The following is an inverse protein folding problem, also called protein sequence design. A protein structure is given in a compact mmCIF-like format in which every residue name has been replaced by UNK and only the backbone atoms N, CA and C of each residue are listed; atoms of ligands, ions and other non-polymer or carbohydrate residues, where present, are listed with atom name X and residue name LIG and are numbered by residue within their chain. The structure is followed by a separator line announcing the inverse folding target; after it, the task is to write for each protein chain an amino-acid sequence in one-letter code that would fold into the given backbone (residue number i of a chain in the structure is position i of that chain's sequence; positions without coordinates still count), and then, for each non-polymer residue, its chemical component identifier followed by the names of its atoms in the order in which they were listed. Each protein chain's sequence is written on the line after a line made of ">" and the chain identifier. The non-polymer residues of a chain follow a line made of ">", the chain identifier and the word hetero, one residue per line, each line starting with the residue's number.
data_IF_051607265924
#
_entry.id   IF_051607265924
#
_cell.length_a   1.000
_cell.length_b   1.000
_cell.length_c   1.000
_cell.angle_alpha   90.00
_cell.angle_beta   90.00
_cell.angle_gamma   90.00
#
_symmetry.space_group_name_H-M   'P 1'
#
loop_
_entity.id
_entity.type
_entity.pdbx_description
1 polymer ?
#
# COMPACT_ATOMS: atom_id res chain seq x y z
N UNK A 1 12.76 2.59 0.00
CA UNK A 1 13.32 3.58 -1.40
C UNK A 1 13.53 4.73 -0.36
N UNK A 2 13.05 4.92 0.44
CA UNK A 2 12.79 6.81 0.54
C UNK A 2 14.26 6.82 1.38
N UNK A 3 14.20 5.78 2.54
CA UNK A 3 15.45 5.60 3.16
C UNK A 3 16.82 5.37 2.97
N UNK A 4 16.78 4.99 1.60
CA UNK A 4 18.39 4.91 0.44
C UNK A 4 18.14 5.82 -0.32
N UNK A 5 17.32 7.49 -0.29
CA UNK A 5 17.55 8.46 -0.49
C UNK A 5 17.03 8.74 -1.95
N UNK A 6 16.39 7.39 -2.72
CA UNK A 6 15.35 8.18 -4.01
C UNK A 6 14.31 9.17 -3.38
N UNK A 7 14.16 9.86 -4.37
CA UNK A 7 12.55 10.80 -4.37
C UNK A 7 11.39 9.44 -4.71
N UNK A 8 10.83 9.86 -3.41
CA UNK A 8 9.70 9.10 -3.42
C UNK A 8 8.40 10.06 -3.26
N UNK A 9 7.50 9.80 -3.57
CA UNK A 9 5.86 10.35 -3.45
C UNK A 9 5.39 9.11 -2.56
N UNK A 10 5.23 9.52 -1.64
CA UNK A 10 3.98 8.41 -0.60
C UNK A 10 2.85 9.03 -0.37
N UNK A 11 1.84 8.49 -1.13
CA UNK A 11 0.40 8.78 -0.98
C UNK A 11 -0.40 7.87 0.03
N UNK A 12 -0.16 6.98 0.55
CA UNK A 12 -0.78 6.20 1.88
C UNK A 12 -0.16 6.47 2.89
N UNK A 13 1.15 7.27 2.99
CA UNK A 13 1.57 8.26 4.00
C UNK A 13 0.70 9.42 4.25
N UNK A 14 0.68 10.46 2.90
CA UNK A 14 0.57 11.57 3.01
C UNK A 14 -1.42 11.52 3.09
N UNK A 15 -2.33 10.61 2.74
CA UNK A 15 -3.35 10.30 3.05
C UNK A 15 -3.58 10.15 4.63
N UNK A 16 -2.74 9.37 5.49
CA UNK A 16 -2.84 8.24 6.59
C UNK A 16 -3.76 7.30 6.17
N UNK A 17 -3.55 6.99 5.53
CA UNK A 17 -4.55 5.51 5.06
C UNK A 17 -4.02 4.42 4.00
N UNK A 18 -4.49 3.35 3.96
CA UNK A 18 -3.40 2.44 3.37
C UNK A 18 -3.90 1.73 1.59
N UNK A 19 -4.92 2.66 0.98
CA UNK A 19 -5.83 2.81 0.22
C UNK A 19 -6.97 1.65 -0.52
N UNK A 20 -7.16 0.80 0.81
CA UNK A 20 -7.76 -0.64 0.85
C UNK A 20 -9.21 -0.14 1.51
N UNK A 21 -10.40 -1.05 1.43
CA UNK A 21 -11.18 -0.62 2.46
C UNK A 21 -10.57 -0.96 4.11
N UNK A 22 -10.12 -1.77 4.26
CA UNK A 22 -9.43 -1.81 5.64
C UNK A 22 -8.39 -1.07 5.84
N UNK A 23 -8.03 0.16 4.83
CA UNK A 23 -6.71 0.89 5.00
C UNK A 23 -6.47 2.11 5.72
N UNK A 24 -7.69 2.13 7.06
CA UNK A 24 -7.65 2.79 7.70
C UNK A 24 -7.42 2.26 9.32
N UNK A 25 -7.53 1.61 9.59
CA UNK A 25 -7.60 0.48 10.24
C UNK A 25 -5.98 0.63 11.19
N UNK A 26 -5.95 0.86 12.55
CA UNK A 26 -4.86 1.39 12.91
C UNK A 26 -4.18 2.24 13.09
N UNK A 27 -4.55 3.26 12.19
CA UNK A 27 -4.04 4.38 11.42
C UNK A 27 -4.26 5.68 12.16
N UNK A 28 -5.94 5.54 12.77
CA UNK A 28 -6.48 6.76 13.82
C UNK A 28 -7.19 7.56 12.68
N UNK A 29 -7.17 8.73 12.65
CA UNK A 29 -8.30 9.48 11.60
C UNK A 29 -7.17 9.82 10.06
N UNK A 30 -8.31 9.60 9.14
CA UNK A 30 -7.60 9.96 7.86
C UNK A 30 -7.64 11.34 7.78
N UNK A 31 -6.08 12.02 6.83
CA UNK A 31 -5.94 12.95 6.86
C UNK A 31 -6.93 13.83 5.96
N UNK A 32 -7.66 15.36 6.47
CA UNK A 32 -8.13 15.93 5.03
C UNK A 32 -7.57 16.18 3.76
N UNK A 33 -8.44 16.67 3.23
CA UNK A 33 -8.01 17.12 1.85
C UNK A 33 -6.81 18.13 1.42
N UNK A 34 -6.98 19.09 2.45
CA UNK A 34 -6.06 20.05 2.71
C UNK A 34 -4.30 19.64 2.86
N UNK A 35 -4.53 19.09 4.07
CA UNK A 35 -3.47 18.14 4.65
C UNK A 35 -2.99 17.30 4.15
N UNK A 36 -3.41 16.44 3.37
CA UNK A 36 -2.44 15.62 1.90
C UNK A 36 -2.31 16.47 0.84
N UNK A 37 -2.76 17.33 0.33
CA UNK A 37 -2.59 18.46 -0.70
C UNK A 37 -1.25 19.27 -0.09
N UNK A 38 -1.03 19.78 0.84
CA UNK A 38 0.30 20.15 1.91
C UNK A 38 1.77 19.11 1.66
N UNK A 39 0.87 18.12 2.10
CA UNK A 39 2.07 17.42 2.24
C UNK A 39 2.62 16.66 1.12
N UNK A 40 1.86 16.51 0.21
CA UNK A 40 2.56 16.31 -1.29
C UNK A 40 3.11 17.50 -2.02
N UNK A 41 2.57 18.41 -1.87
CA UNK A 41 3.55 20.04 -2.35
C UNK A 41 4.51 19.97 -1.57
N UNK A 42 4.60 19.74 -0.21
CA UNK A 42 6.15 19.71 0.38
C UNK A 42 7.30 18.80 0.24
N UNK A 43 6.86 17.48 -0.03
CA UNK A 43 7.69 15.98 -0.63
C UNK A 43 8.42 16.86 -2.09
N UNK A 44 7.37 17.55 -2.84
CA UNK A 44 7.89 17.63 -4.15
C UNK A 44 8.47 19.31 -4.19
N UNK A 45 8.29 19.91 -3.04
CA UNK A 45 9.37 20.77 -3.06
C UNK A 45 10.57 20.23 -2.25
N UNK A 46 11.04 19.42 -1.64
CA UNK A 46 11.80 18.47 -1.00
C UNK A 46 12.82 18.07 -1.74
N UNK A 47 12.36 17.18 -2.96
CA UNK A 47 12.56 16.58 -3.61
C UNK A 47 13.43 18.05 -4.87
N UNK A 48 12.94 18.60 -4.93
CA UNK A 48 13.15 19.34 -6.36
C UNK A 48 14.19 20.10 -5.46
N UNK A 49 14.51 20.45 -4.16
CA UNK A 49 15.57 21.18 -3.51
C UNK A 49 16.46 20.54 -3.65
N UNK A 50 16.70 18.90 -2.92
CA UNK A 50 17.60 17.89 -2.79
C UNK A 50 18.59 17.77 -4.23
N UNK A 51 17.65 18.08 -5.46
CA UNK A 51 18.18 18.00 -6.85
C UNK A 51 18.91 19.14 -7.57
N UNK A 52 18.65 19.93 -7.00
CA UNK A 52 19.21 21.04 -7.79
C UNK A 52 20.66 21.60 -7.72
N UNK A 53 20.94 20.76 -6.62
CA UNK A 53 22.62 20.69 -6.25
C UNK A 53 23.42 19.91 -7.12
N UNK A 54 22.39 19.06 -8.16
CA UNK A 54 23.23 17.48 -8.80
C UNK A 54 23.12 18.13 -10.08
N UNK A 55 22.79 19.32 -10.50
CA UNK A 55 22.76 19.83 -12.22
C UNK A 55 21.72 18.63 -12.84
N UNK A 56 21.00 18.53 -12.30
CA UNK A 56 20.03 17.08 -13.31
C UNK A 56 18.70 18.09 -13.76
N UNK A 57 18.91 18.30 -15.32
CA UNK A 57 17.37 18.58 -15.35
C UNK A 57 16.48 18.01 -15.43
N UNK A 58 16.14 16.38 -15.02
CA UNK A 58 15.26 15.84 -14.86
C UNK A 58 15.05 14.80 -13.37
N UNK A 59 14.41 15.38 -12.84
CA UNK A 59 14.35 14.21 -11.77
C UNK A 59 13.48 13.11 -11.91
N UNK A 60 13.53 11.61 -11.99
CA UNK A 60 12.66 10.58 -11.69
C UNK A 60 11.98 10.57 -10.35
N UNK A 61 10.69 10.33 -9.92
CA UNK A 61 10.21 9.94 -8.79
C UNK A 61 9.23 9.26 -9.04
N UNK A 62 9.21 8.00 -7.56
CA UNK A 62 9.12 7.05 -7.56
C UNK A 62 7.49 7.71 -6.93
N UNK A 63 6.25 7.07 -7.26
CA UNK A 63 4.82 6.74 -6.65
C UNK A 63 4.43 5.80 -6.54
N UNK A 64 3.36 5.20 -5.88
CA UNK A 64 2.55 4.31 -5.77
C UNK A 64 1.74 4.80 -6.48
N UNK A 65 1.47 3.22 -7.00
CA UNK A 65 0.28 3.22 -7.88
C UNK A 65 -0.96 3.16 -7.57
N UNK A 66 -1.11 4.21 -6.72
CA UNK A 66 -2.73 4.33 -6.65
C UNK A 66 -4.40 4.75 -7.16
N UNK A 67 -5.24 4.45 -7.13
CA UNK A 67 -6.64 4.94 -7.28
C UNK A 67 -6.92 6.27 -7.17
N UNK A 68 -7.62 7.31 -8.47
CA UNK A 68 -7.68 8.51 -7.92
C UNK A 68 -8.62 8.58 -6.62
N UNK A 69 -9.13 8.20 -5.65
CA UNK A 69 -9.60 7.99 -4.35
C UNK A 69 -8.83 7.10 -3.38
N UNK A 70 -8.32 7.61 -2.39
CA UNK A 70 -7.63 6.94 -1.28
C UNK A 70 -8.55 7.22 -0.24
N UNK A 71 -9.07 6.16 0.22
CA UNK A 71 -10.32 6.29 1.47
C UNK A 71 -11.48 8.00 1.46
N UNK A 72 -11.16 8.76 2.10
CA UNK A 72 -11.86 10.20 1.87
C UNK A 72 -11.16 11.33 0.87
N UNK A 73 -9.71 11.11 0.37
CA UNK A 73 -8.96 11.37 -0.41
C UNK A 73 -9.63 11.65 -1.61
N UNK A 74 -9.59 12.72 -2.57
CA UNK A 74 -9.84 12.67 -4.25
C UNK A 74 -8.39 13.56 -4.92
N UNK A 75 -7.22 12.59 -5.47
CA UNK A 75 -6.32 13.06 -6.27
C UNK A 75 -6.52 14.26 -6.93
N UNK A 76 -5.72 15.52 -7.00
CA UNK A 76 -6.57 16.33 -7.82
C UNK A 76 -5.87 15.51 -9.26
N UNK A 77 -6.89 16.23 -9.94
CA UNK A 77 -7.00 15.50 -11.71
C UNK A 77 -5.92 15.45 -12.46
N UNK A 78 -5.34 16.91 -12.33
CA UNK A 78 -3.89 17.24 -12.87
C UNK A 78 -2.41 15.91 -12.56
N UNK A 79 -2.75 16.11 -11.18
CA UNK A 79 -1.45 14.91 -10.44
C UNK A 79 -2.07 13.65 -10.97
N UNK A 80 -3.44 12.70 -10.65
CA UNK A 80 -3.52 11.42 -11.57
C UNK A 80 -3.29 11.39 -12.48
N UNK A 81 -3.20 12.21 -13.75
CA UNK A 81 -3.22 12.31 -14.69
C UNK A 81 -1.45 12.15 -15.17
N UNK A 82 -0.50 13.37 -14.20
CA UNK A 82 0.78 12.78 -14.73
C UNK A 82 0.82 11.68 -13.76
N UNK A 83 0.57 11.33 -13.01
CA UNK A 83 1.19 10.18 -12.45
C UNK A 83 0.64 8.66 -13.38
N UNK A 84 -0.25 8.76 -14.13
CA UNK A 84 -0.66 7.42 -14.88
C UNK A 84 -0.18 7.64 -16.79
N UNK A 85 0.87 9.03 -17.37
CA UNK A 85 1.44 8.80 -17.87
C UNK A 85 3.06 9.40 -17.09
N UNK A 86 3.27 8.31 -16.44
CA UNK A 86 4.54 7.92 -16.13
C UNK A 86 4.94 6.31 -16.64
N UNK A 87 6.09 5.61 -16.14
CA UNK A 87 6.44 4.78 -16.30
C UNK A 87 5.99 3.73 -15.73
N UNK A 88 5.12 2.77 -15.98
CA UNK A 88 4.21 1.54 -14.99
C UNK A 88 5.36 0.23 -14.75
N UNK A 89 5.73 0.35 -13.11
CA UNK A 89 6.12 -1.17 -12.72
C UNK A 89 5.21 -2.12 -11.89
N UNK A 90 5.21 -2.99 -12.42
CA UNK A 90 4.86 -3.62 -11.61
C UNK A 90 5.63 -4.50 -10.71
N UNK A 91 5.36 -4.83 -9.76
CA UNK A 91 5.98 -5.46 -8.75
C UNK A 91 4.91 -6.62 -7.89
N UNK A 92 5.43 -8.08 -8.32
CA UNK A 92 4.91 -9.21 -7.89
C UNK A 92 5.59 -9.80 -6.69
N UNK A 93 4.65 -10.21 -5.81
CA UNK A 93 5.24 -10.46 -4.33
C UNK A 93 4.48 -12.14 -3.83
N UNK A 94 5.20 -13.07 -3.77
CA UNK A 94 4.29 -14.33 -2.95
C UNK A 94 3.31 -14.07 -2.01
N UNK A 95 2.19 -14.57 -2.09
CA UNK A 95 1.16 -14.32 -1.49
C UNK A 95 1.59 -14.37 0.73
N UNK A 96 2.63 -15.17 1.28
CA UNK A 96 3.36 -15.16 2.06
C UNK A 96 4.09 -13.96 2.33
N UNK A 97 4.84 -13.67 1.73
CA UNK A 97 5.50 -12.20 2.08
C UNK A 97 4.55 -11.62 2.14
N UNK A 98 3.36 -11.09 1.31
CA UNK A 98 2.36 -10.16 1.60
C UNK A 98 1.59 -10.37 2.99
N UNK A 99 1.43 -11.54 3.10
CA UNK A 99 0.58 -12.05 4.47
C UNK A 99 1.24 -11.48 5.75
N UNK A 100 2.30 -11.62 5.61
CA UNK A 100 3.95 -11.06 6.25
C UNK A 100 4.04 -9.77 6.81
N UNK A 101 3.67 -9.21 5.33
CA UNK A 101 3.57 -6.83 5.39
C UNK A 101 2.38 -6.98 5.82
N UNK A 102 1.51 -7.60 5.49
CA UNK A 102 0.37 -7.00 6.91
C UNK A 102 0.09 -7.19 7.98
N UNK A 103 0.17 -8.58 8.58
CA UNK A 103 0.56 -8.76 9.45
C UNK A 103 1.28 -7.34 10.27
N UNK A 104 2.84 -7.10 9.96
CA UNK A 104 3.32 -6.62 10.57
C UNK A 104 2.61 -4.96 10.41
N UNK A 105 2.12 -4.35 9.36
CA UNK A 105 1.78 -3.02 9.16
C UNK A 105 0.27 -2.83 10.24
N UNK A 106 -0.41 -3.91 9.78
CA UNK A 106 -1.78 -3.70 10.31
C UNK A 106 -1.35 -4.13 12.22
N UNK A 107 -0.97 -5.03 12.43
CA UNK A 107 -0.86 -5.41 13.44
C UNK A 107 0.83 -4.91 14.61
N UNK A 108 1.62 -4.48 13.74
CA UNK A 108 2.26 -3.63 14.59
C UNK A 108 3.20 -4.77 15.01
N UNK A 109 2.52 -5.93 14.58
CA UNK A 109 3.96 -7.52 15.15
C UNK A 109 4.57 -8.09 13.86
N UNK A 110 5.63 -8.30 14.21
CA UNK A 110 5.81 -9.26 13.39
C UNK A 110 5.23 -10.71 13.47
N UNK A 111 5.11 -11.45 11.95
CA UNK A 111 4.49 -12.51 12.39
C UNK A 111 5.37 -13.69 13.08
N UNK A 112 6.45 -13.95 13.38
CA UNK A 112 7.29 -14.56 14.20
C UNK A 112 7.04 -14.58 15.64
N UNK A 113 6.77 -13.38 16.00
CA UNK A 113 6.17 -13.14 17.43
C UNK A 113 4.75 -13.62 17.49
N UNK A 114 3.85 -13.16 16.74
CA UNK A 114 2.14 -13.67 16.27
C UNK A 114 2.49 -15.10 16.58
N UNK A 115 3.14 -15.84 16.08
CA UNK A 115 3.00 -17.49 15.99
C UNK A 115 3.93 -18.06 17.36
N UNK A 116 4.66 -17.43 17.99
CA UNK A 116 5.43 -18.17 19.23
C UNK A 116 4.62 -17.33 20.85
N UNK A 117 3.85 -16.08 20.45
CA UNK A 117 3.19 -15.60 21.81
C UNK A 117 2.13 -15.56 21.68
N UNK A 118 0.82 -15.71 22.04
CA UNK A 118 -0.15 -15.69 22.17
C UNK A 118 -0.35 -13.77 22.42
N UNK A 119 -0.32 -13.29 21.55
CA UNK A 119 -0.32 -11.84 21.27
C UNK A 119 -1.78 -11.34 21.44
N UNK A 120 -2.09 -11.19 22.60
CA UNK A 120 -3.43 -10.34 22.17
C UNK A 120 -3.46 -8.96 21.84
N UNK A 121 -3.82 -9.35 19.93
CA UNK A 121 -4.38 -7.84 19.61
C UNK A 121 -4.80 -6.79 20.48
N UNK A 122 -4.65 -5.58 20.35
CA UNK A 122 -5.30 -4.16 21.00
C UNK A 122 -6.72 -4.61 20.58
N UNK A 123 -7.68 -4.79 21.62
CA UNK A 123 -9.04 -4.37 21.50
C UNK A 123 -10.16 -3.56 20.57
N UNK A 124 -8.67 -2.39 20.36
CA UNK A 124 -9.17 -1.13 20.21
C UNK A 124 -9.26 -1.40 18.20
N UNK A 125 -7.63 -2.40 18.04
CA UNK A 125 -7.23 -2.93 16.37
C UNK A 125 -8.65 -3.44 15.82
N UNK A 126 -8.85 -4.55 17.04
CA UNK A 126 -10.13 -5.56 16.28
C UNK A 126 -11.33 -4.76 16.47
N UNK A 127 -12.09 -3.68 17.33
CA UNK A 127 -12.93 -3.33 16.95
C UNK A 127 -12.79 -1.79 15.61
N UNK A 128 -11.38 -2.14 14.84
CA UNK A 128 -11.45 -0.93 13.92
C UNK A 128 -11.65 -1.81 12.93
N UNK A 129 -10.83 -3.42 12.99
CA UNK A 129 -11.21 -4.24 11.96
C UNK A 129 -12.38 -4.50 11.81
N UNK A 130 -13.10 -5.28 12.65
CA UNK A 130 -14.82 -5.34 12.77
C UNK A 130 -15.79 -4.61 12.06
N UNK A 131 -15.60 -2.56 12.44
CA UNK A 131 -15.99 -1.61 11.72
C UNK A 131 -15.86 -1.75 10.14
N UNK A 132 -14.13 -1.58 9.91
CA UNK A 132 -13.89 -1.56 8.35
C UNK A 132 -14.32 -2.83 7.82
N UNK A 133 -14.21 -4.10 8.14
CA UNK A 133 -15.08 -5.24 7.21
C UNK A 133 -16.48 -5.07 7.15
N UNK A 134 -17.18 -4.67 7.40
CA UNK A 134 -18.53 -4.17 7.48
C UNK A 134 -18.40 -3.96 5.99
N UNK A 135 -17.24 -3.02 5.41
CA UNK A 135 -17.52 -2.32 4.31
C UNK A 135 -16.87 -3.17 3.16
N UNK A 136 -16.76 -4.53 3.49
CA UNK A 136 -16.88 -5.54 2.31
C UNK A 136 -18.74 -6.38 2.05
N UNK A 137 -19.34 -6.17 3.14
CA UNK A 137 -20.50 -6.79 3.28
C UNK A 137 -21.08 -6.41 1.40
N UNK A 138 -21.03 -5.17 0.98
CA UNK A 138 -21.13 -5.18 -0.52
C UNK A 138 -20.43 -5.85 -1.78
N UNK A 139 -19.19 -6.57 -1.41
CA UNK A 139 -18.24 -6.84 -2.69
C UNK A 139 -18.03 -8.81 -1.93
N UNK A 140 -18.48 -8.96 -1.03
CA UNK A 140 -18.34 -10.67 -0.93
C UNK A 140 -19.37 -11.44 -0.29
N UNK A 141 -19.50 -12.89 -0.38
CA UNK A 141 -20.55 -13.67 -0.27
C UNK A 141 -20.72 -13.37 0.98
N UNK A 142 -22.34 -13.62 1.73
CA UNK A 142 -22.32 -13.80 3.00
C UNK A 142 -21.54 -15.19 4.14
N UNK A 143 -21.07 -16.04 2.64
CA UNK A 143 -20.26 -16.96 3.18
C UNK A 143 -18.65 -16.87 3.62
N UNK A 144 -18.31 -16.07 2.87
CA UNK A 144 -16.83 -15.13 3.00
C UNK A 144 -16.69 -14.33 3.90
N UNK A 145 -18.00 -13.24 4.12
CA UNK A 145 -18.01 -12.49 5.82
C UNK A 145 -17.80 -13.20 6.65
N UNK A 146 -19.03 -14.65 6.93
CA UNK A 146 -18.57 -15.50 7.92
C UNK A 146 -17.46 -15.98 8.17
N UNK A 147 -16.84 -16.57 7.10
CA UNK A 147 -15.53 -16.61 6.99
C UNK A 147 -14.59 -16.03 7.79
N UNK A 148 -14.43 -14.80 6.92
CA UNK A 148 -13.66 -13.79 7.68
C UNK A 148 -14.00 -13.30 8.97
N UNK A 149 -15.11 -13.48 9.38
CA UNK A 149 -15.63 -12.67 10.94
C UNK A 149 -14.78 -13.73 12.18
N UNK A 150 -15.38 -15.21 11.53
CA UNK A 150 -14.67 -16.47 12.53
C UNK A 150 -13.07 -16.15 12.58
N UNK A 151 -12.30 -15.92 11.28
CA UNK A 151 -10.51 -16.11 11.24
C UNK A 151 -10.64 -14.47 12.20
N UNK A 152 -11.14 -13.56 12.35
CA UNK A 152 -10.87 -12.57 12.89
C UNK A 152 -10.82 -13.04 14.61
N UNK A 153 -11.83 -13.34 14.95
CA UNK A 153 -12.80 -13.67 16.15
C UNK A 153 -12.13 -15.21 16.97
N UNK A 154 -11.20 -15.78 16.24
CA UNK A 154 -10.69 -16.89 16.57
C UNK A 154 -9.03 -16.35 16.30
N UNK A 155 -8.64 -15.12 16.23
CA UNK A 155 -7.12 -14.27 15.92
C UNK A 155 -6.51 -15.06 14.80
N UNK A 156 -6.97 -16.02 13.67
CA UNK A 156 -5.89 -16.65 12.97
C UNK A 156 -5.93 -15.51 11.87
N UNK A 157 -5.52 -14.27 12.47
CA UNK A 157 -4.93 -13.24 11.37
C UNK A 157 -4.74 -13.93 9.92
N UNK A 158 -3.38 -14.13 10.24
CA UNK A 158 -2.39 -15.06 9.26
C UNK A 158 -3.24 -15.70 7.78
N UNK A 159 -4.27 -16.40 8.02
CA UNK A 159 -5.32 -17.29 7.28
C UNK A 159 -6.39 -16.06 7.35
N UNK A 160 -6.44 -14.82 8.21
CA UNK A 160 -7.37 -13.91 7.71
C UNK A 160 -6.65 -13.39 6.48
N UNK A 161 -5.94 -12.93 6.66
CA UNK A 161 -5.33 -12.26 5.10
C UNK A 161 -4.70 -13.09 3.96
N UNK A 162 -4.13 -14.20 4.25
CA UNK A 162 -4.45 -14.49 3.03
C UNK A 162 -5.90 -15.07 2.12
N UNK A 163 -6.68 -15.38 2.99
CA UNK A 163 -7.98 -15.31 2.36
C UNK A 163 -8.31 -14.16 1.69
N UNK A 164 -8.16 -12.82 2.39
CA UNK A 164 -8.47 -11.85 1.91
C UNK A 164 -7.69 -11.04 0.47
N UNK A 165 -6.47 -11.79 0.83
CA UNK A 165 -5.99 -11.73 -0.66
C UNK A 165 -6.14 -12.34 -1.90
N UNK A 166 -6.32 -13.55 -1.62
CA UNK A 166 -7.19 -14.54 -2.74
C UNK A 166 -8.33 -14.25 -3.45
N UNK A 167 -9.11 -14.21 -2.25
CA UNK A 167 -10.71 -14.24 -2.37
C UNK A 167 -11.19 -12.48 -2.73
N UNK A 168 -10.42 -11.90 -2.34
CA UNK A 168 -10.99 -10.44 -2.46
C UNK A 168 -9.82 -9.33 -2.99
N UNK A 169 -8.91 -9.60 -2.85
CA UNK A 169 -7.75 -8.36 -3.34
C UNK A 169 -7.68 -8.73 -4.33
N UNK A 170 -6.85 -10.12 -4.80
CA UNK A 170 -5.96 -10.14 -6.08
C UNK A 170 -7.75 -9.80 -7.34
N UNK A 171 -8.38 -10.78 -7.06
CA UNK A 171 -9.75 -10.64 -8.53
C UNK A 171 -9.84 -9.16 -8.55
N UNK A 172 -9.97 -8.25 -8.19
CA UNK A 172 -9.71 -6.95 -8.08
C UNK A 172 -8.54 -6.26 -8.72
N UNK A 173 -7.63 -6.09 -8.07
CA UNK A 173 -6.12 -5.81 -8.85
C UNK A 173 -5.91 -6.44 -9.98
N UNK A 174 -5.81 -7.38 -10.16
CA UNK A 174 -5.87 -8.29 -11.53
C UNK A 174 -6.68 -7.80 -13.06
N UNK A 175 -7.84 -7.40 -12.23
CA UNK A 175 -8.72 -6.66 -13.32
C UNK A 175 -8.52 -5.25 -13.58
N UNK A 176 -7.87 -4.38 -12.56
CA UNK A 176 -7.40 -3.19 -12.87
C UNK A 176 -5.85 -2.53 -13.24
N UNK A 177 -4.98 -4.05 -13.12
CA UNK A 177 -3.75 -4.16 -13.74
C UNK A 177 -4.17 -4.38 -15.22
N UNK A 178 -4.88 -5.10 -15.42
CA UNK A 178 -4.82 -5.60 -16.60
C UNK A 178 -5.25 -4.29 -17.58
N UNK A 179 -5.43 -3.06 -17.34
CA UNK A 179 -6.07 -2.35 -18.01
C UNK A 179 -4.42 -0.89 -18.30
N UNK A 180 -3.70 -1.64 -17.37
CA UNK A 180 -2.22 -0.38 -17.54
C UNK A 180 -1.51 -1.43 -18.55
N UNK A 181 -0.63 -0.94 -18.85
CA UNK A 181 0.60 -1.38 -19.64
C UNK A 181 2.18 -1.34 -18.73
N UNK A 182 2.35 -2.43 -18.30
CA UNK A 182 3.46 -2.22 -17.20
C UNK A 182 4.59 -2.31 -18.40
N UNK A 183 5.51 -1.53 -18.18
CA UNK A 183 6.75 -1.44 -19.02
C UNK A 183 8.00 -2.32 -18.38
N UNK A 184 8.13 -2.20 -16.77
CA UNK A 184 8.65 -3.21 -16.11
C UNK A 184 7.88 -4.53 -15.01
N UNK A 185 8.27 -5.18 -15.17
CA UNK A 185 7.73 -6.38 -14.03
C UNK A 185 8.03 -7.19 -13.23
N UNK A 186 8.51 -6.97 -12.32
CA UNK A 186 9.02 -7.79 -11.07
C UNK A 186 8.88 -8.48 -10.08
N UNK A 187 8.94 -9.87 -10.45
CA UNK A 187 9.08 -11.03 -9.58
C UNK A 187 9.96 -11.17 -8.27
N UNK A 188 9.06 -10.81 -7.31
CA UNK A 188 10.71 -11.00 -6.29
C UNK A 188 10.37 -11.32 -5.17
N UNK A 189 11.39 -12.12 -4.31
CA UNK A 189 11.05 -13.46 -3.56
C UNK A 189 12.32 -12.68 -2.25
N UNK A 190 12.48 -11.82 -2.13
CA UNK A 190 13.05 -10.62 -0.64
C UNK A 190 13.47 -9.15 -1.30
N UNK A 191 13.26 -8.95 0.26
CA UNK A 191 12.86 -7.07 -0.24
C UNK A 191 14.30 -6.96 -0.87
N UNK A 192 15.96 -7.25 -0.77
CA UNK A 192 17.01 -7.31 -1.06
C UNK A 192 16.80 -7.53 -2.56
N UNK A 193 16.29 -7.98 -3.08
CA UNK A 193 16.38 -8.45 -4.57
C UNK A 193 15.28 -7.16 -5.05
N UNK A 194 14.29 -6.98 -4.82
CA UNK A 194 13.35 -5.51 -5.06
C UNK A 194 14.43 -4.26 -4.74
N UNK A 195 15.06 -3.93 -3.95
CA UNK A 195 15.92 -2.87 -3.86
C UNK A 195 17.11 -3.01 -4.47
N UNK A 196 17.29 -3.71 -5.25
CA UNK A 196 18.67 -4.05 -6.15
C UNK A 196 17.90 -3.42 -7.60
N UNK A 197 16.62 -4.47 -7.93
CA UNK A 197 16.56 -4.38 -9.46
C UNK A 197 16.05 -2.76 -9.63
N UNK A 198 15.13 -2.32 -8.35
CA UNK A 198 14.70 -0.83 -8.57
C UNK A 198 16.08 0.49 -8.84
N UNK A 199 17.37 -0.28 -7.95
CA UNK A 199 18.44 0.92 -8.13
C UNK A 199 18.83 1.10 -10.01
N UNK A 200 18.93 -0.73 -10.71
CA UNK A 200 19.40 -0.76 -11.37
C UNK A 200 17.92 -0.12 -12.65
N UNK A 201 17.33 -0.14 -12.16
CA UNK A 201 16.24 0.68 -12.88
C UNK A 201 16.32 2.21 -13.00
N UNK A 202 16.21 2.79 -11.71
CA UNK A 202 16.32 3.98 -11.37
C UNK A 202 17.64 4.80 -12.24
N UNK A 203 18.95 3.84 -12.21
CA UNK A 203 20.36 3.84 -12.79
C UNK A 203 19.89 4.36 -14.18
N UNK A 204 19.22 3.38 -15.48
CA UNK A 204 18.68 3.15 -16.51
C UNK A 204 18.01 4.47 -16.61
N UNK A 205 17.13 5.17 -16.22
CA UNK A 205 16.20 6.37 -16.50
C UNK A 205 17.30 8.00 -16.04
N UNK A 206 18.14 8.21 -15.46
CA UNK A 206 19.40 8.75 -15.07
C UNK A 206 20.07 9.01 -16.38
#
# INVERSE_FOLDING_TARGET
>A
MKAQGYPVIDLEYAANHRASFLGGVNLGEQNSQKNFESIIFHNILEIIKRNKHNNQEKINVFIEGESKRIGKIIMPEYFFKFMNEGIHVCVDLPVKLRVENLIEDYLKVSLSELNTRKINVDREILEDFRKNMTLLDKYSSKNDMKEYNNLLENGEYERLAETLIKNYYDPKYLNSMSKHNFEFNFELDSLEKFLRELKDLYKSLE
#
